data_IF_980592077205
#
_entry.id   IF_980592077205
#
_cell.length_a   1.000
_cell.length_b   1.000
_cell.length_c   1.000
_cell.angle_alpha   90.00
_cell.angle_beta   90.00
_cell.angle_gamma   90.00
#
_symmetry.space_group_name_H-M   'P 1'
#
loop_
_entity.id
_entity.type
_entity.pdbx_description
1 polymer ?
#
# COMPACT_ATOMS: atom_id res chain seq x y z
N UNK A 1 11.91 15.96 -33.68
CA UNK A 1 10.57 16.38 -34.43
C UNK A 1 9.71 17.02 -33.88
N UNK A 2 8.54 17.98 -34.40
CA UNK A 2 7.67 18.70 -33.49
C UNK A 2 6.30 17.89 -32.85
N UNK A 3 6.70 17.18 -31.86
CA UNK A 3 5.69 16.38 -31.33
C UNK A 3 3.95 16.38 -31.36
N UNK A 4 4.01 18.32 -31.13
CA UNK A 4 2.37 18.67 -31.05
C UNK A 4 2.19 18.52 -32.67
N UNK A 5 2.47 18.44 -33.96
CA UNK A 5 2.19 18.71 -34.96
C UNK A 5 2.22 16.97 -35.53
N UNK A 6 2.65 15.74 -34.60
CA UNK A 6 2.77 14.37 -35.02
C UNK A 6 1.08 13.92 -35.22
N UNK A 7 0.70 14.57 -34.17
CA UNK A 7 -0.83 13.96 -33.63
C UNK A 7 -1.42 14.45 -34.80
N UNK A 8 -2.04 13.50 -35.80
CA UNK A 8 -3.14 13.48 -36.76
C UNK A 8 -3.63 12.17 -37.07
N UNK A 9 -5.42 12.41 -37.53
CA UNK A 9 -6.18 11.25 -37.34
C UNK A 9 -6.07 10.92 -38.76
N UNK A 10 -6.22 10.12 -39.50
CA UNK A 10 -6.22 9.93 -40.94
C UNK A 10 -7.62 10.02 -41.37
N UNK A 11 -8.26 10.10 -42.48
CA UNK A 11 -9.68 10.60 -43.02
C UNK A 11 -10.47 8.82 -42.38
N UNK A 12 -10.18 7.50 -42.42
CA UNK A 12 -10.46 6.25 -42.55
C UNK A 12 -10.80 6.16 -41.83
N UNK A 13 -10.48 6.66 -40.51
CA UNK A 13 -10.62 6.62 -38.89
C UNK A 13 -11.71 6.37 -38.65
N UNK A 14 -12.18 5.35 -38.52
CA UNK A 14 -13.93 5.57 -37.64
C UNK A 14 -13.83 6.49 -36.16
N UNK A 15 -13.53 7.28 -36.16
CA UNK A 15 -13.46 8.09 -34.73
C UNK A 15 -14.51 8.95 -34.61
N UNK A 16 -15.26 9.55 -33.54
CA UNK A 16 -15.95 10.39 -33.19
C UNK A 16 -15.38 11.72 -32.82
N UNK A 17 -16.17 13.03 -32.98
CA UNK A 17 -15.48 14.44 -32.66
C UNK A 17 -15.35 14.03 -31.39
N UNK A 18 -16.06 13.40 -30.45
CA UNK A 18 -15.91 13.74 -28.56
C UNK A 18 -14.47 12.82 -28.16
N UNK A 19 -14.24 11.51 -29.32
CA UNK A 19 -13.41 10.87 -29.03
C UNK A 19 -11.84 11.68 -29.26
N UNK A 20 -11.85 12.28 -30.41
CA UNK A 20 -10.30 13.36 -31.34
C UNK A 20 -10.67 13.91 -30.00
N UNK A 21 -11.55 15.06 -29.63
CA UNK A 21 -11.25 16.22 -28.66
C UNK A 21 -10.38 15.54 -27.31
N UNK A 22 -11.05 14.75 -26.88
CA UNK A 22 -10.60 14.11 -25.69
C UNK A 22 -9.19 13.43 -25.93
N UNK A 23 -8.80 12.83 -26.65
CA UNK A 23 -7.00 12.30 -27.43
C UNK A 23 -7.01 14.14 -27.58
N UNK A 24 -6.92 14.91 -28.08
CA UNK A 24 -6.38 16.22 -28.54
C UNK A 24 -5.71 17.07 -27.34
N UNK A 25 -7.16 16.67 -26.40
CA UNK A 25 -7.09 17.17 -24.57
C UNK A 25 -6.03 16.58 -23.66
N UNK A 26 -5.52 15.54 -23.86
CA UNK A 26 -4.61 14.87 -23.33
C UNK A 26 -3.37 14.79 -23.43
N UNK A 27 -3.14 14.68 -25.10
CA UNK A 27 -2.02 14.72 -25.73
C UNK A 27 -1.72 15.82 -26.20
N UNK A 28 -1.73 17.12 -25.13
CA UNK A 28 -0.92 18.48 -25.59
C UNK A 28 -0.25 18.67 -24.35
N UNK A 29 0.14 19.90 -23.90
CA UNK A 29 1.37 20.36 -23.05
C UNK A 29 0.78 20.21 -21.64
N UNK A 30 1.60 20.21 -20.90
CA UNK A 30 0.87 20.20 -19.65
C UNK A 30 0.41 21.16 -18.83
N UNK A 31 0.65 22.41 -19.23
CA UNK A 31 0.02 23.63 -18.61
C UNK A 31 -1.63 23.53 -19.11
N UNK A 32 -1.87 23.22 -20.47
CA UNK A 32 -3.48 22.95 -20.86
C UNK A 32 -4.33 21.49 -20.88
N UNK A 33 -3.54 20.31 -20.08
CA UNK A 33 -3.44 19.17 -20.46
C UNK A 33 -5.03 18.69 -19.44
N UNK A 34 -5.77 18.00 -19.72
CA UNK A 34 -6.91 17.96 -19.05
C UNK A 34 -6.86 16.70 -18.31
N UNK A 35 -6.25 17.23 -16.80
CA UNK A 35 -5.39 16.81 -15.40
C UNK A 35 -6.44 16.35 -13.84
N UNK A 36 -7.34 17.02 -14.11
CA UNK A 36 -8.29 16.70 -13.11
C UNK A 36 -9.51 15.54 -13.84
N UNK A 37 -9.48 14.69 -13.02
CA UNK A 37 -10.47 13.56 -12.38
C UNK A 37 -12.23 13.76 -12.90
N UNK A 38 -12.21 15.53 -12.37
CA UNK A 38 -13.76 15.88 -12.55
C UNK A 38 -13.96 16.73 -13.95
N UNK A 39 -12.55 17.16 -14.34
CA UNK A 39 -12.54 17.89 -15.33
C UNK A 39 -12.35 16.73 -17.14
N UNK A 40 -12.03 15.43 -16.48
CA UNK A 40 -12.17 14.06 -17.04
C UNK A 40 -13.52 13.44 -17.33
N UNK A 41 -14.06 13.54 -16.39
CA UNK A 41 -15.51 12.91 -16.16
C UNK A 41 -16.54 13.66 -16.65
N UNK A 42 -16.68 14.88 -16.77
CA UNK A 42 -17.10 15.88 -17.65
C UNK A 42 -16.88 16.08 -19.12
N UNK A 43 -16.23 15.38 -20.01
CA UNK A 43 -16.12 15.04 -21.16
C UNK A 43 -17.12 14.95 -21.60
N UNK A 44 -17.83 15.27 -23.02
CA UNK A 44 -19.01 14.29 -23.90
C UNK A 44 -18.68 13.18 -24.32
N UNK A 45 -17.33 13.02 -24.41
CA UNK A 45 -16.87 11.47 -24.69
C UNK A 45 -17.50 10.04 -23.30
N UNK A 46 -17.86 10.83 -22.23
CA UNK A 46 -18.39 10.29 -21.14
C UNK A 46 -19.34 10.17 -20.64
N UNK A 47 -20.70 10.92 -21.56
CA UNK A 47 -21.78 11.63 -20.67
C UNK A 47 -22.73 9.91 -20.30
N UNK A 48 -22.11 8.57 -21.10
CA UNK A 48 -23.14 7.66 -20.78
C UNK A 48 -22.82 6.50 -19.32
N UNK A 49 -21.56 7.29 -19.08
CA UNK A 49 -20.44 6.47 -17.89
C UNK A 49 -21.24 6.94 -16.70
N UNK A 50 -21.72 5.62 -15.76
CA UNK A 50 -22.19 5.93 -15.01
C UNK A 50 -21.18 5.68 -13.60
N UNK A 51 -20.56 6.15 -13.02
CA UNK A 51 -19.02 6.68 -12.59
C UNK A 51 -19.19 6.02 -11.41
N UNK A 52 -20.17 6.02 -10.63
CA UNK A 52 -20.46 5.07 -9.16
C UNK A 52 -20.49 3.81 -9.12
N UNK A 53 -21.21 3.38 -10.47
CA UNK A 53 -21.17 1.56 -10.38
C UNK A 53 -20.64 0.97 -11.56
N UNK A 54 -19.47 1.64 -11.82
CA UNK A 54 -18.99 1.41 -13.12
C UNK A 54 -18.22 -0.32 -13.12
N UNK A 55 -18.03 -0.44 -11.62
CA UNK A 55 -17.37 -1.63 -11.43
C UNK A 55 -18.60 -2.99 -11.89
N UNK A 56 -19.39 -2.38 -11.39
CA UNK A 56 -20.68 -3.19 -10.72
C UNK A 56 -21.45 -3.38 -12.81
N UNK A 57 -21.22 -3.20 -13.80
CA UNK A 57 -21.37 -3.04 -14.78
C UNK A 57 -20.26 -4.35 -15.72
N UNK A 58 -21.28 -5.11 -16.25
CA UNK A 58 -20.41 -6.23 -17.01
C UNK A 58 -19.51 -5.76 -17.69
N UNK A 59 -17.80 -6.23 -17.59
CA UNK A 59 -17.06 -5.69 -18.95
C UNK A 59 -17.52 -6.32 -20.57
N UNK A 60 -17.03 -5.15 -21.21
CA UNK A 60 -17.26 -4.97 -22.34
C UNK A 60 -17.02 -6.41 -23.33
N UNK A 61 -15.54 -6.95 -23.04
CA UNK A 61 -15.01 -7.88 -23.13
C UNK A 61 -14.77 -8.86 -21.81
N UNK A 62 -15.37 -10.11 -22.00
CA UNK A 62 -15.45 -10.68 -20.67
C UNK A 62 -13.95 -12.06 -21.29
N UNK A 63 -12.92 -12.09 -20.08
CA UNK A 63 -12.00 -12.82 -20.35
C UNK A 63 -12.48 -14.55 -19.88
N UNK A 64 -12.14 -15.62 -20.80
CA UNK A 64 -12.27 -16.50 -20.89
C UNK A 64 -11.01 -17.63 -20.14
N UNK A 65 -11.65 -18.20 -18.70
CA UNK A 65 -10.50 -18.94 -17.85
C UNK A 65 -10.93 -20.22 -17.99
N UNK A 66 -9.96 -20.74 -18.45
CA UNK A 66 -10.12 -22.39 -18.52
C UNK A 66 -9.51 -23.23 -16.76
N UNK A 67 -8.30 -22.39 -16.14
CA UNK A 67 -8.29 -23.32 -15.03
C UNK A 67 -7.30 -21.81 -14.25
N UNK A 68 -6.80 -22.32 -12.98
CA UNK A 68 -6.20 -21.46 -12.31
C UNK A 68 -4.92 -20.84 -12.52
N UNK A 69 -4.44 -21.60 -13.15
CA UNK A 69 -2.73 -21.57 -13.69
C UNK A 69 -3.33 -21.21 -15.65
N UNK A 70 -4.29 -21.19 -15.81
CA UNK A 70 -4.41 -19.78 -17.29
C UNK A 70 -3.58 -19.07 -17.38
N UNK A 71 -2.65 -19.35 -18.66
CA UNK A 71 -1.48 -17.94 -19.08
C UNK A 71 -2.11 -17.60 -20.22
N UNK A 72 -2.93 -18.04 -20.49
CA UNK A 72 -3.50 -17.87 -22.26
C UNK A 72 -4.13 -16.49 -22.60
N UNK A 73 -4.03 -15.58 -22.10
CA UNK A 73 -4.14 -14.32 -22.35
C UNK A 73 -2.66 -13.38 -21.69
N UNK A 74 -1.66 -14.49 -21.76
CA UNK A 74 -0.52 -13.53 -21.71
C UNK A 74 1.23 -13.83 -23.01
N UNK A 75 1.64 -13.10 -23.16
CA UNK A 75 2.76 -13.58 -24.26
C UNK A 75 3.41 -14.60 -23.59
N UNK A 76 4.43 -15.43 -24.75
CA UNK A 76 5.26 -16.46 -24.00
C UNK A 76 6.91 -15.16 -24.71
N UNK A 77 7.33 -15.43 -23.22
CA UNK A 77 8.54 -14.85 -23.32
C UNK A 77 10.01 -16.01 -23.59
N UNK A 78 10.82 -15.62 -24.19
CA UNK A 78 11.88 -16.49 -24.26
C UNK A 78 12.76 -16.51 -22.63
N UNK A 79 13.16 -17.86 -22.64
CA UNK A 79 14.34 -17.63 -21.25
C UNK A 79 14.94 -16.40 -21.80
N UNK A 80 14.57 -15.77 -20.79
CA UNK A 80 15.84 -14.45 -20.12
C UNK A 80 17.40 -14.97 -19.53
N UNK A 81 18.12 -15.07 -19.69
CA UNK A 81 19.57 -15.26 -18.91
C UNK A 81 19.74 -14.70 -17.74
N UNK A 82 19.22 -15.46 -16.88
CA UNK A 82 18.82 -14.89 -15.41
C UNK A 82 20.72 -14.84 -14.64
N UNK A 83 21.76 -15.22 -15.66
CA UNK A 83 22.80 -14.70 -14.99
C UNK A 83 23.21 -13.70 -14.30
N UNK A 84 23.28 -13.45 -12.90
CA UNK A 84 23.24 -12.18 -11.84
C UNK A 84 24.66 -11.81 -12.59
N UNK A 85 24.94 -10.49 -12.86
CA UNK A 85 26.35 -10.51 -13.35
C UNK A 85 27.02 -10.59 -12.16
N UNK A 86 28.22 -11.02 -12.10
CA UNK A 86 29.34 -11.46 -11.09
C UNK A 86 29.59 -10.00 -10.33
N UNK A 87 28.83 -9.44 -9.73
CA UNK A 87 29.02 -7.91 -8.78
C UNK A 87 29.43 -8.59 -7.48
N UNK A 88 30.63 -9.25 -7.67
CA UNK A 88 31.48 -9.49 -6.61
C UNK A 88 32.96 -8.89 -6.78
N UNK A 89 32.65 -7.64 -6.93
CA UNK A 89 33.70 -6.63 -6.93
C UNK A 89 34.09 -6.44 -5.20
N UNK A 90 35.12 -6.93 -4.91
CA UNK A 90 35.81 -7.18 -3.35
C UNK A 90 35.91 -5.05 -2.65
N UNK A 91 36.01 -4.76 -3.75
CA UNK A 91 36.53 -3.12 -3.26
C UNK A 91 35.10 -2.40 -3.78
N UNK A 92 34.35 -2.80 -3.95
CA UNK A 92 32.66 -2.43 -3.69
C UNK A 92 31.60 -3.41 -2.86
N UNK A 93 32.03 -2.47 -1.00
CA UNK A 93 31.34 -3.28 -0.16
C UNK A 93 30.18 -2.80 -0.33
N UNK A 94 28.86 -2.53 -1.04
CA UNK A 94 27.02 -2.62 -1.09
C UNK A 94 27.20 -3.86 -0.22
N UNK A 95 26.59 -3.32 1.26
CA UNK A 95 25.49 -4.10 1.57
C UNK A 95 24.34 -4.10 0.58
N UNK A 96 24.83 -5.26 0.06
CA UNK A 96 23.51 -5.43 -0.58
C UNK A 96 22.06 -5.64 -0.08
N UNK A 97 21.77 -6.23 1.31
CA UNK A 97 20.59 -6.55 2.24
C UNK A 97 19.99 -4.88 2.57
N UNK A 98 20.81 -3.75 2.48
CA UNK A 98 20.55 -2.81 2.55
C UNK A 98 19.11 -1.86 1.86
N UNK A 99 18.93 -2.18 0.81
CA UNK A 99 18.73 -1.65 -0.13
C UNK A 99 17.12 -2.55 0.28
N UNK A 100 17.00 -3.26 0.87
CA UNK A 100 15.77 -4.45 0.85
C UNK A 100 15.20 -4.77 2.33
N UNK A 101 15.88 -3.55 3.15
CA UNK A 101 14.90 -3.28 4.74
C UNK A 101 13.75 -2.69 4.39
N UNK A 102 13.25 -3.67 5.10
CA UNK A 102 11.33 -3.36 4.69
C UNK A 102 10.33 -3.78 3.89
N UNK A 103 11.47 -4.34 2.75
CA UNK A 103 11.09 -4.92 1.75
C UNK A 103 9.77 -6.10 2.04
N UNK A 104 10.06 -6.31 2.66
CA UNK A 104 8.85 -7.83 3.43
C UNK A 104 7.37 -7.12 3.39
N UNK A 105 6.20 -7.58 2.80
CA UNK A 105 4.94 -7.00 2.69
C UNK A 105 4.22 -8.44 3.37
N UNK A 106 3.26 -8.51 4.28
CA UNK A 106 2.69 -9.14 4.60
C UNK A 106 1.28 -8.92 5.00
N UNK A 107 0.29 -9.36 3.66
CA UNK A 107 -1.23 -8.99 4.06
C UNK A 107 -1.91 -9.03 4.94
N UNK A 108 -1.62 -10.60 5.20
CA UNK A 108 -2.73 -11.33 6.09
C UNK A 108 -2.03 -12.14 7.77
N UNK A 109 -1.04 -11.56 7.69
CA UNK A 109 -0.29 -11.47 9.02
C UNK A 109 -0.80 -10.71 10.00
N UNK A 110 -1.89 -10.83 10.46
CA UNK A 110 -2.47 -10.21 11.11
C UNK A 110 -2.02 -9.06 12.40
N UNK A 111 -1.05 -8.19 12.41
CA UNK A 111 -0.47 -7.59 13.28
C UNK A 111 -0.71 -5.88 12.49
N UNK A 112 -2.06 -5.78 12.96
CA UNK A 112 -2.06 -4.61 12.34
C UNK A 112 -1.57 -3.14 13.16
N UNK A 113 -1.10 -1.65 12.55
CA UNK A 113 -0.26 -1.28 13.08
C UNK A 113 -1.05 -0.41 14.88
N UNK A 114 -1.93 -0.45 14.92
CA UNK A 114 -2.94 -0.87 16.05
C UNK A 114 -2.82 -1.78 17.11
N UNK A 115 -2.62 -3.03 16.60
CA UNK A 115 -2.17 -4.56 17.71
C UNK A 115 -0.99 -3.68 18.55
N UNK A 116 0.37 -3.29 17.64
CA UNK A 116 1.36 -3.01 18.24
C UNK A 116 1.35 -1.81 19.37
N UNK A 117 0.38 -1.00 19.08
CA UNK A 117 0.05 -0.42 20.27
C UNK A 117 -0.91 -0.66 21.23
N UNK A 118 -1.93 -1.16 20.73
CA UNK A 118 -2.36 -1.80 22.31
C UNK A 118 -1.19 -2.71 23.19
N UNK A 119 -0.73 -3.59 22.37
CA UNK A 119 0.39 -4.47 23.02
C UNK A 119 1.17 -3.81 23.92
N UNK A 120 1.82 -2.29 23.29
CA UNK A 120 2.98 -1.67 24.03
C UNK A 120 2.07 -1.04 25.10
N UNK A 121 0.81 -0.34 25.33
CA UNK A 121 0.06 0.35 26.35
C UNK A 121 -0.46 -1.17 27.34
N UNK A 122 -0.61 -2.07 26.86
CA UNK A 122 -1.08 -3.21 27.97
C UNK A 122 0.55 -3.46 28.77
N UNK A 123 1.60 -3.52 27.93
CA UNK A 123 2.87 -4.41 28.81
C UNK A 123 3.23 -2.95 29.53
N UNK A 124 2.57 -1.70 29.73
CA UNK A 124 2.83 -0.67 30.55
C UNK A 124 1.96 -0.57 32.04
N UNK A 125 1.02 -1.16 31.48
CA UNK A 125 -0.13 -1.03 32.57
C UNK A 125 -0.03 -1.89 33.58
N UNK A 126 0.51 -3.14 32.99
CA UNK A 126 0.85 -4.31 33.62
C UNK A 126 1.95 -3.99 34.61
N UNK A 127 2.74 -3.38 33.94
CA UNK A 127 4.11 -3.28 34.69
C UNK A 127 3.73 -1.79 35.36
N UNK A 128 2.99 -1.05 35.93
CA UNK A 128 2.35 -0.42 36.57
C UNK A 128 1.86 -0.91 37.68
N UNK A 129 0.67 -1.85 37.47
CA UNK A 129 0.38 -2.61 38.56
C UNK A 129 0.99 -3.29 39.67
N UNK A 130 2.36 -4.15 38.62
CA UNK A 130 3.19 -4.45 39.51
C UNK A 130 3.75 -4.19 40.51
N UNK A 131 4.30 -2.47 39.90
CA UNK A 131 4.74 -2.03 40.37
C UNK A 131 4.09 -1.30 41.94
N UNK A 132 2.72 -0.89 41.62
CA UNK A 132 1.65 -0.46 43.14
C UNK A 132 1.76 -1.61 43.87
N UNK A 133 1.39 -3.34 43.20
CA UNK A 133 1.37 -4.45 43.79
C UNK A 133 2.63 -4.16 44.93
N UNK A 134 3.39 -4.44 44.28
CA UNK A 134 4.49 -4.58 45.41
C UNK A 134 4.87 -3.30 46.57
N UNK A 135 4.69 -2.29 45.86
CA UNK A 135 4.50 -1.14 47.20
C UNK A 135 3.73 -1.31 48.18
N UNK A 136 2.50 -1.60 47.84
CA UNK A 136 1.41 -2.07 48.81
C UNK A 136 1.87 -3.74 49.61
N UNK A 137 2.38 -4.49 49.03
CA UNK A 137 2.78 -5.45 50.02
C UNK A 137 3.59 -4.88 50.89
N UNK A 138 4.63 -3.99 50.23
CA UNK A 138 5.86 -3.74 51.38
C UNK A 138 5.25 -3.09 52.47
N UNK A 139 4.36 -1.47 52.55
CA UNK A 139 3.50 -1.28 53.33
C UNK A 139 2.49 -2.16 54.02
N UNK A 140 2.11 -3.30 54.02
CA UNK A 140 1.25 -4.05 54.61
C UNK A 140 2.72 -4.29 55.80
N UNK A 141 3.87 -4.92 55.02
CA UNK A 141 4.91 -6.03 55.82
C UNK A 141 5.26 -4.67 56.93
N UNK A 142 5.42 -3.44 56.36
CA UNK A 142 5.83 -2.64 57.69
C UNK A 142 5.27 -2.14 58.37
N UNK A 143 3.61 -1.98 58.09
CA UNK A 143 2.58 -1.51 59.21
C UNK A 143 2.88 -3.26 60.28
N UNK A 144 2.86 -4.14 59.69
CA UNK A 144 2.69 -5.54 60.82
C UNK A 144 3.96 -5.48 61.42
N UNK A 145 5.39 -5.37 61.37
CA UNK A 145 6.31 -4.55 61.64
C UNK A 145 6.19 -3.72 62.93
N UNK A 146 5.49 -2.92 62.79
CA UNK A 146 5.33 -1.76 63.76
C UNK A 146 4.46 -1.78 64.59
N UNK A 147 3.44 -3.28 64.37
CA UNK A 147 2.19 -3.29 65.32
C UNK A 147 2.83 -4.45 66.16
N UNK A 148 3.75 -5.07 66.30
CA UNK A 148 4.10 -5.75 66.57
C UNK A 148 5.18 -4.96 67.72
N UNK A 149 6.01 -4.04 67.57
CA UNK A 149 6.59 -3.32 68.89
C UNK A 149 5.48 -2.44 70.03
N UNK A 150 4.27 -2.56 69.62
CA UNK A 150 3.23 -1.92 70.55
C UNK A 150 2.79 -3.08 71.82
N UNK A 151 3.24 -4.24 71.50
CA UNK A 151 2.61 -5.23 72.56
C UNK A 151 3.46 -5.95 73.88
N UNK A 152 4.67 -5.33 73.78
CA UNK A 152 5.25 -5.72 74.68
C UNK A 152 5.88 -4.31 75.73
N UNK A 153 4.48 -3.71 76.46
CA UNK A 153 4.56 -3.26 77.66
C UNK A 153 3.53 -3.57 78.47
N UNK A 154 3.84 -5.01 79.25
CA UNK A 154 2.46 -4.89 80.81
C UNK A 154 3.85 -5.68 81.66
#
# INVERSE_FOLDING_TARGET
MSWKEALFFPPEMPISNHSRNLIQSLCCGAETRLSSIEDIRKQPFFHAVDWEHIRERPAAIPVNIRSIDDTSNFDEFPNADLSWPNVTDPMKSYQKNLAFINYTYKAFDGWTNNDRILDRQLYQQQKFQRHQTALSSRSSILSDLTGIKNKSST
#
